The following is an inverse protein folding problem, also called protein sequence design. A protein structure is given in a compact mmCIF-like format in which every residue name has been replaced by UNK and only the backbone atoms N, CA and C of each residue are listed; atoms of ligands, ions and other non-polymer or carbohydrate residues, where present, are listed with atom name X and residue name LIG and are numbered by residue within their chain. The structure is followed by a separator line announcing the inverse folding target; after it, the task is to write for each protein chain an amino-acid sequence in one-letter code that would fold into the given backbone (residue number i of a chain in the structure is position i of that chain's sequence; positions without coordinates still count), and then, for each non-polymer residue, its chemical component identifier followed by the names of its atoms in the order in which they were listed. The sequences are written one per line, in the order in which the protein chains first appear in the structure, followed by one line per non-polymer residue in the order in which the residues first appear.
data_IF_833961827297
#
_entry.id   IF_833961827297
#
_cell.length_a   1.000
_cell.length_b   1.000
_cell.length_c   1.000
_cell.angle_alpha   90.00
_cell.angle_beta   90.00
_cell.angle_gamma   90.00
#
_symmetry.space_group_name_H-M   'P 1'
#
loop_
_entity.id
_entity.type
_entity.pdbx_description
1 polymer ?
#
# COMPACT_ATOMS: atom_id res chain seq x y z
N UNK A 1 -12.90 33.77 -26.66
CA UNK A 1 -11.59 33.05 -25.90
C UNK A 1 -11.54 32.88 -24.64
N UNK A 2 -11.78 31.79 -23.84
CA UNK A 2 -11.06 31.20 -23.30
C UNK A 2 -10.17 29.87 -23.99
N UNK A 3 -8.94 29.92 -24.29
CA UNK A 3 -7.90 28.82 -24.32
C UNK A 3 -8.07 28.29 -22.98
N UNK A 4 -8.94 26.98 -23.02
CA UNK A 4 -8.72 25.60 -21.91
C UNK A 4 -7.13 24.63 -22.00
N UNK A 5 -6.52 25.46 -21.55
CA UNK A 5 -5.50 24.27 -21.22
C UNK A 5 -5.86 23.67 -20.00
N UNK A 6 -6.69 22.35 -20.56
CA UNK A 6 -6.05 21.27 -19.69
C UNK A 6 -5.01 21.06 -19.56
N UNK A 7 -4.83 21.61 -18.34
CA UNK A 7 -3.79 21.03 -17.24
C UNK A 7 -4.09 19.68 -16.64
N UNK A 8 -2.82 18.57 -17.65
CA UNK A 8 -3.04 17.25 -17.33
C UNK A 8 -3.12 17.04 -15.49
N UNK A 9 -4.31 16.65 -14.91
CA UNK A 9 -4.80 16.76 -13.50
C UNK A 9 -4.36 14.97 -13.39
N UNK A 10 -3.13 15.30 -12.66
CA UNK A 10 -2.64 14.46 -12.58
C UNK A 10 -3.68 13.45 -11.13
N UNK A 11 -4.11 12.37 -12.24
CA UNK A 11 -4.90 11.37 -11.70
C UNK A 11 -4.61 10.53 -10.47
N UNK A 12 -4.80 10.85 -9.20
CA UNK A 12 -4.26 10.10 -7.99
C UNK A 12 -5.23 9.19 -7.47
N UNK A 13 -5.10 7.49 -7.58
CA UNK A 13 -5.39 6.67 -7.72
C UNK A 13 -5.00 5.78 -6.06
N UNK A 14 -6.51 5.20 -5.55
CA UNK A 14 -5.54 4.33 -4.34
C UNK A 14 -5.39 3.02 -4.47
N UNK A 15 -4.12 2.82 -4.53
CA UNK A 15 -3.70 1.39 -4.12
C UNK A 15 -3.52 0.82 -2.84
N UNK A 16 -4.11 -0.12 -3.53
CA UNK A 16 -3.70 -1.46 -1.50
C UNK A 16 -2.87 -2.40 -2.16
N UNK A 17 -1.62 -2.35 -1.06
CA UNK A 17 -0.94 -3.61 -1.11
C UNK A 17 -1.06 -4.75 0.10
N UNK A 18 -1.58 -6.06 -0.18
CA UNK A 18 -2.10 -7.43 0.99
C UNK A 18 -0.33 -7.56 1.09
N UNK A 19 -0.11 -7.85 2.10
CA UNK A 19 0.56 -8.94 2.81
C UNK A 19 -0.40 -10.28 3.10
N UNK A 20 0.13 -11.60 2.91
CA UNK A 20 -0.96 -12.67 3.89
C UNK A 20 0.27 -13.50 3.78
N UNK A 21 0.48 -14.13 5.12
CA UNK A 21 1.11 -15.02 5.62
C UNK A 21 1.25 -15.65 7.10
N UNK A 22 2.25 -15.97 7.78
CA UNK A 22 2.42 -16.18 9.40
C UNK A 22 3.08 -14.71 9.43
N UNK A 23 2.02 -14.19 10.90
CA UNK A 23 3.20 -13.33 11.78
C UNK A 23 4.27 -12.22 11.52
N UNK A 24 5.52 -13.61 11.50
CA UNK A 24 6.47 -13.33 11.63
C UNK A 24 7.16 -12.77 10.38
N UNK A 25 6.56 -13.31 9.37
CA UNK A 25 7.01 -13.54 7.51
C UNK A 25 6.20 -12.20 7.17
N UNK A 26 4.84 -11.57 7.53
CA UNK A 26 4.55 -10.40 7.30
C UNK A 26 5.06 -9.19 7.88
N UNK A 27 6.01 -9.51 9.19
CA UNK A 27 6.57 -8.86 9.45
C UNK A 27 7.69 -7.88 9.47
N UNK A 28 8.18 -9.43 8.80
CA UNK A 28 9.86 -9.24 8.23
C UNK A 28 9.70 -8.84 6.62
N UNK A 29 8.36 -9.07 5.97
CA UNK A 29 8.35 -8.37 4.66
C UNK A 29 8.13 -6.71 4.74
N UNK A 30 7.08 -6.16 5.85
CA UNK A 30 7.31 -4.90 5.91
C UNK A 30 8.15 -4.31 6.44
N UNK A 31 9.52 -4.65 7.29
CA UNK A 31 10.48 -4.49 7.38
C UNK A 31 11.36 -4.09 6.18
N UNK A 32 11.55 -5.30 5.37
CA UNK A 32 12.26 -5.33 4.64
C UNK A 32 11.52 -3.86 3.22
N UNK A 33 9.91 -3.99 3.11
CA UNK A 33 9.78 -2.77 2.16
C UNK A 33 10.01 -1.18 3.07
N UNK A 34 10.56 -1.36 4.71
CA UNK A 34 10.94 0.11 4.98
C UNK A 34 12.59 0.17 4.87
N UNK A 35 13.17 -0.91 4.63
CA UNK A 35 14.31 -0.67 4.48
C UNK A 35 14.69 0.20 3.45
N UNK A 36 14.30 -0.33 1.93
CA UNK A 36 13.99 0.02 0.64
C UNK A 36 13.18 1.27 0.79
N UNK A 37 12.72 2.09 1.68
CA UNK A 37 12.17 3.35 1.45
C UNK A 37 10.42 3.20 0.84
N UNK A 38 9.90 2.11 0.43
CA UNK A 38 8.85 2.17 0.18
C UNK A 38 7.54 2.53 0.57
N UNK A 39 7.79 2.26 1.90
CA UNK A 39 6.00 2.36 2.98
C UNK A 39 7.13 2.77 4.49
N UNK A 40 6.73 3.24 5.48
CA UNK A 40 6.87 2.99 6.46
C UNK A 40 6.09 1.67 7.17
N UNK A 41 6.51 1.56 8.57
CA UNK A 41 5.92 0.24 9.07
C UNK A 41 4.60 0.69 9.48
N UNK A 42 4.24 2.23 10.32
CA UNK A 42 3.46 2.89 10.32
C UNK A 42 1.77 2.75 9.34
N UNK A 43 2.20 2.50 8.40
CA UNK A 43 1.22 2.94 6.86
C UNK A 43 0.41 2.14 6.99
N UNK A 44 0.92 0.38 7.76
CA UNK A 44 0.28 -0.60 7.39
C UNK A 44 -0.80 -0.94 8.57
N UNK A 45 -2.18 -1.45 8.24
CA UNK A 45 -2.73 -1.93 8.85
C UNK A 45 -2.39 -2.96 10.63
N UNK A 46 -2.74 -2.62 11.40
CA UNK A 46 -2.45 -4.41 12.40
C UNK A 46 -2.62 -5.21 11.35
N UNK A 47 -1.80 -6.29 11.75
CA UNK A 47 -2.37 -7.51 11.25
C UNK A 47 -3.59 -8.09 11.49
N UNK A 48 -4.38 -8.76 10.75
CA UNK A 48 -5.79 -9.28 10.62
C UNK A 48 -5.73 -10.32 10.83
N UNK A 49 -6.66 -11.54 11.53
CA UNK A 49 -6.72 -12.86 11.39
C UNK A 49 -7.90 -13.18 9.84
N UNK A 50 -7.14 -14.11 8.99
CA UNK A 50 -7.84 -14.24 8.07
C UNK A 50 -8.84 -15.64 7.58
N UNK A 51 -8.97 -16.06 9.14
CA UNK A 51 -9.73 -17.32 9.19
C UNK A 51 -8.88 -18.40 8.72
N UNK A 52 -7.78 -18.79 8.48
CA UNK A 52 -6.91 -19.77 8.59
C UNK A 52 -5.87 -19.52 9.61
N UNK A 53 -6.29 -20.67 10.32
CA UNK A 53 -5.10 -20.96 11.62
C UNK A 53 -3.56 -20.64 10.95
N UNK A 54 -3.25 -19.84 11.87
CA UNK A 54 -1.94 -19.24 11.42
C UNK A 54 -1.66 -18.46 10.71
N UNK A 55 -2.41 -18.01 10.20
CA UNK A 55 -2.35 -16.64 8.78
C UNK A 55 -2.90 -15.59 9.57
N UNK A 56 -2.12 -14.16 8.72
CA UNK A 56 -2.38 -12.84 8.97
C UNK A 56 -2.28 -12.45 7.96
N UNK A 57 -3.19 -10.82 7.88
CA UNK A 57 -3.06 -10.03 6.66
C UNK A 57 -3.02 -8.82 7.10
N UNK A 58 -2.00 -7.98 6.44
CA UNK A 58 -1.68 -6.59 6.64
C UNK A 58 -1.96 -5.68 5.45
N UNK A 59 -2.13 -4.62 5.35
CA UNK A 59 -2.84 -4.08 4.68
C UNK A 59 -2.01 -2.51 4.44
N UNK A 60 -1.28 -2.33 3.36
CA UNK A 60 -0.72 -0.40 2.87
C UNK A 60 -2.07 0.10 1.79
N UNK A 61 -1.94 0.97 1.99
CA UNK A 61 -3.37 1.77 1.59
C UNK A 61 -2.19 3.52 0.95
N UNK A 62 -2.24 3.37 -0.43
CA UNK A 62 -1.18 4.45 -0.66
C UNK A 62 -2.02 5.24 -1.97
N UNK A 63 -1.93 6.67 -1.72
CA UNK A 63 -2.50 7.72 -2.82
C UNK A 63 -1.30 7.20 -3.95
N UNK A 64 -1.42 7.52 -5.33
CA UNK A 64 -0.57 7.01 -6.37
C UNK A 64 -1.52 7.79 -7.55
N UNK A 65 0.21 8.67 -8.09
CA UNK A 65 -0.02 9.09 -9.00
C UNK A 65 -0.50 8.08 -10.70
N UNK A 66 -1.43 8.64 -11.00
CA UNK A 66 -1.87 7.58 -12.51
C UNK A 66 -0.88 8.31 -13.19
N UNK A 67 0.29 7.82 -14.02
CA UNK A 67 0.79 8.32 -15.35
C UNK A 67 -0.06 7.39 -16.68
N UNK A 68 -0.57 8.17 -16.99
CA UNK A 68 -1.68 7.40 -18.92
C UNK A 68 -0.29 7.48 -19.53
#
# INVERSE_FOLDING_TARGET
MPSGSSADVAQFETLRLIMLGRLPVVRAGITQLHQRGYAEPNDWSKPLPTGRAGEVMAILTKRMRVVE
#
